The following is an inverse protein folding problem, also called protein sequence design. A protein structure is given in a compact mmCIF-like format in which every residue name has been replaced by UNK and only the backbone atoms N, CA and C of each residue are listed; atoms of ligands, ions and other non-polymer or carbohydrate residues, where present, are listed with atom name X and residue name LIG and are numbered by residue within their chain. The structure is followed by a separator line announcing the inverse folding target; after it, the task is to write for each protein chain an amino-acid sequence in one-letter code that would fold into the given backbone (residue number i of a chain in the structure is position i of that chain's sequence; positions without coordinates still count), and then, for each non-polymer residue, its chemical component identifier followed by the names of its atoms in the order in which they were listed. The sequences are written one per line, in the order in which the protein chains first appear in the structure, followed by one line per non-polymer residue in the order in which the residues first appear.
data_IF_870301361161
#
_entry.id   IF_870301361161
#
_cell.length_a   1.000
_cell.length_b   1.000
_cell.length_c   1.000
_cell.angle_alpha   90.00
_cell.angle_beta   90.00
_cell.angle_gamma   90.00
#
_symmetry.space_group_name_H-M   'P 1'
#
loop_
_entity.id
_entity.type
_entity.pdbx_description
1 polymer ?
#
# COMPACT_ATOMS: atom_id res chain seq x y z
N UNK A 1 4.02 1.97 14.38
CA UNK A 1 3.99 0.85 13.70
C UNK A 1 4.61 1.01 12.86
N UNK A 2 5.35 0.71 12.51
CA UNK A 2 6.14 0.74 10.67
C UNK A 2 5.72 0.10 10.10
N UNK A 3 5.90 0.73 8.49
CA UNK A 3 5.26 0.65 7.66
C UNK A 3 6.38 -0.74 6.95
N UNK A 4 6.21 -1.35 5.77
CA UNK A 4 7.63 -1.89 5.24
C UNK A 4 6.77 -2.86 4.21
N UNK A 5 7.55 -2.72 3.04
CA UNK A 5 7.70 -3.51 1.90
C UNK A 5 7.77 -4.57 1.43
N UNK A 6 7.41 -5.64 1.06
CA UNK A 6 7.69 -7.31 0.94
C UNK A 6 7.56 -7.37 -0.69
N UNK A 7 8.00 -8.41 -1.08
CA UNK A 7 7.62 -8.88 -2.43
C UNK A 7 6.61 -10.54 -2.24
N UNK A 8 6.16 -10.77 -3.02
CA UNK A 8 5.68 -12.05 -3.26
C UNK A 8 6.11 -13.28 -4.00
N UNK A 9 6.16 -14.54 -3.81
CA UNK A 9 6.66 -15.10 -4.80
C UNK A 9 6.25 -14.98 -6.56
N UNK A 10 5.35 -14.21 -6.65
CA UNK A 10 5.38 -13.92 -8.19
C UNK A 10 5.99 -12.37 -8.18
N UNK A 11 6.56 -12.01 -7.57
CA UNK A 11 7.85 -11.15 -7.56
C UNK A 11 6.73 -9.58 -7.58
N UNK A 12 5.82 -9.32 -7.19
CA UNK A 12 4.46 -8.23 -6.84
C UNK A 12 5.12 -7.67 -5.83
N UNK A 13 4.82 -6.60 -5.35
CA UNK A 13 4.79 -5.37 -4.41
C UNK A 13 4.09 -5.47 -3.33
N UNK A 14 4.06 -5.77 -2.01
CA UNK A 14 3.08 -5.29 -1.53
C UNK A 14 3.87 -4.80 -0.29
N UNK A 15 2.65 -3.68 0.34
CA UNK A 15 2.89 -2.91 1.58
C UNK A 15 2.03 -3.57 2.26
N UNK A 16 2.80 -3.50 3.92
CA UNK A 16 1.96 -4.20 4.99
C UNK A 16 2.50 -2.97 5.77
N UNK A 17 1.18 -2.40 6.36
CA UNK A 17 1.05 -1.37 6.99
C UNK A 17 -0.30 -1.54 8.29
N UNK A 18 -0.08 -1.81 9.56
CA UNK A 18 -1.30 -1.73 10.79
C UNK A 18 -2.28 -3.29 10.91
N UNK A 19 -0.86 -4.27 10.08
CA UNK A 19 -1.33 -5.38 10.08
C UNK A 19 -2.34 -6.03 8.70
N UNK A 20 -2.64 -5.00 7.87
CA UNK A 20 -3.20 -5.29 6.61
C UNK A 20 -2.04 -5.42 5.62
N UNK A 21 -2.37 -5.90 4.28
CA UNK A 21 -1.43 -6.08 3.13
C UNK A 21 -2.15 -5.40 2.29
N UNK A 22 -1.32 -4.91 1.65
CA UNK A 22 -1.88 -3.82 0.54
C UNK A 22 -1.45 -3.74 -1.02
N UNK A 23 -1.68 -3.65 -1.98
CA UNK A 23 -1.29 -3.95 -3.49
C UNK A 23 -1.43 -2.45 -3.92
N UNK A 24 -0.17 -1.83 -4.90
CA UNK A 24 -0.63 -0.86 -5.84
C UNK A 24 -1.46 -1.08 -6.63
N UNK A 25 -2.51 0.34 -6.68
CA UNK A 25 -3.73 0.30 -7.55
C UNK A 25 -3.34 1.15 -8.56
N UNK A 26 -2.97 2.40 -7.92
CA UNK A 26 -2.69 3.29 -9.17
C UNK A 26 -1.57 3.64 -8.69
N UNK A 27 -0.73 4.60 -9.76
CA UNK A 27 0.15 5.82 -9.51
C UNK A 27 -0.36 6.92 -10.15
N UNK A 28 -0.15 7.72 -8.84
CA UNK A 28 -0.02 9.24 -9.37
C UNK A 28 1.53 9.98 -9.59
N UNK A 29 1.15 11.28 -10.51
CA UNK A 29 2.08 12.42 -10.39
C UNK A 29 2.83 12.69 -8.90
N UNK A 30 2.42 12.33 -7.86
CA UNK A 30 2.81 12.99 -6.50
C UNK A 30 2.47 11.88 -5.25
N UNK A 31 1.30 11.10 -5.80
CA UNK A 31 1.17 10.15 -5.00
C UNK A 31 0.98 8.67 -5.40
N UNK A 32 1.40 7.47 -4.12
CA UNK A 32 -0.04 6.43 -5.12
C UNK A 32 -0.68 5.76 -4.37
N UNK A 33 -1.64 5.17 -4.90
CA UNK A 33 -3.34 4.90 -4.58
C UNK A 33 -2.54 3.55 -3.89
N UNK A 34 -3.12 2.08 -3.18
CA UNK A 34 -2.72 1.55 -2.52
C UNK A 34 -3.95 0.75 -1.86
N UNK A 35 -4.48 -0.30 -2.37
CA UNK A 35 -5.81 -1.17 -1.82
C UNK A 35 -5.66 -2.47 -0.95
N UNK A 36 -6.38 -2.63 -0.33
CA UNK A 36 -6.28 -4.04 0.69
C UNK A 36 -5.99 -4.90 -0.22
N UNK A 37 -5.56 -5.94 -0.13
CA UNK A 37 -5.11 -7.10 -0.53
C UNK A 37 -6.43 -8.00 -0.35
N UNK A 38 -6.58 -8.29 0.98
CA UNK A 38 -7.49 -9.57 1.25
C UNK A 38 -9.52 -8.77 1.53
N UNK A 39 -9.46 -9.47 0.99
CA UNK A 39 -11.41 -9.19 0.88
C UNK A 39 -11.83 -10.07 2.35
N UNK A 40 -12.54 -9.28 2.92
CA UNK A 40 -13.64 -8.43 2.83
C UNK A 40 -12.78 -6.90 2.65
N UNK A 41 -11.71 -6.50 3.03
CA UNK A 41 -11.53 -5.12 3.22
C UNK A 41 -11.45 -4.65 2.24
N UNK A 42 -11.96 -3.49 2.15
CA UNK A 42 -11.98 -2.64 0.87
C UNK A 42 -11.13 -1.17 1.39
N UNK A 43 -10.24 -0.91 2.46
CA UNK A 43 -9.84 0.14 3.14
C UNK A 43 -8.63 0.52 1.57
N UNK A 44 -7.88 1.89 1.49
CA UNK A 44 -7.31 2.16 0.64
C UNK A 44 -6.47 3.41 1.46
N UNK A 45 -5.03 3.22 1.02
CA UNK A 45 -4.11 3.49 1.64
C UNK A 45 -3.41 4.71 0.62
N UNK A 46 -3.15 5.90 0.54
CA UNK A 46 -2.55 7.12 -0.25
C UNK A 46 -0.92 7.04 0.44
N UNK A 47 0.08 6.52 -0.25
CA UNK A 47 1.32 7.16 0.04
C UNK A 47 1.66 8.42 -0.87
N UNK A 48 2.71 9.12 -0.16
CA UNK A 48 3.69 9.44 -1.28
C UNK A 48 4.56 9.50 -2.32
N UNK A 49 4.36 9.75 -3.94
CA UNK A 49 5.31 8.96 -4.71
C UNK A 49 6.70 8.37 -4.44
N UNK A 50 7.36 8.88 -3.15
CA UNK A 50 8.48 8.36 -2.84
C UNK A 50 8.48 7.18 -1.78
N UNK A 51 6.98 6.63 -1.55
CA UNK A 51 6.32 5.96 -0.82
C UNK A 51 7.14 5.90 0.91
N UNK A 52 7.94 7.20 1.27
CA UNK A 52 7.89 7.24 2.24
C UNK A 52 6.95 7.53 3.81
N UNK A 53 6.05 8.04 3.52
CA UNK A 53 5.11 9.09 3.92
C UNK A 53 3.10 8.88 3.31
N UNK A 54 2.66 8.08 4.77
CA UNK A 54 1.68 8.37 4.17
C UNK A 54 0.88 9.44 4.32
N UNK A 55 0.19 9.85 3.13
CA UNK A 55 -0.98 10.81 2.88
C UNK A 55 -2.12 11.05 3.26
N UNK A 56 -3.04 9.34 2.71
CA UNK A 56 -4.08 9.25 3.48
C UNK A 56 -4.26 7.70 3.99
N UNK A 57 -4.74 8.15 5.37
CA UNK A 57 -4.72 6.82 6.51
C UNK A 57 -5.96 5.61 5.53
N UNK A 58 -5.93 4.45 5.70
CA UNK A 58 -6.97 3.70 5.62
C UNK A 58 -8.56 3.55 6.48
#
# INVERSE_FOLDING_TARGET
MDMYFTTTNRNALVLNYKGFQYTLKREHKDSNEWRCRTRPCTTSLSLNRDSKSIIREP
#
